data_IF_413135222070
#
_entry.id   IF_413135222070
#
_cell.length_a   1.000
_cell.length_b   1.000
_cell.length_c   1.000
_cell.angle_alpha   90.00
_cell.angle_beta   90.00
_cell.angle_gamma   90.00
#
_symmetry.space_group_name_H-M   'P 1'
#
loop_
_entity.id
_entity.type
_entity.pdbx_description
1 polymer ?
#
# COMPACT_ATOMS: atom_id res chain seq x y z
N UNK A 1 -35.46 43.18 -63.03
CA UNK A 1 -35.38 41.73 -62.69
C UNK A 1 -34.23 41.05 -62.46
N UNK A 2 -33.33 40.46 -61.54
CA UNK A 2 -33.38 39.61 -60.77
C UNK A 2 -32.56 38.88 -61.35
N UNK A 3 -31.40 37.55 -60.78
CA UNK A 3 -31.12 37.37 -59.27
C UNK A 3 -29.84 36.91 -59.56
N UNK A 4 -28.76 37.30 -58.83
CA UNK A 4 -26.99 37.14 -58.41
C UNK A 4 -27.27 35.83 -57.60
N UNK A 5 -27.12 34.77 -58.18
CA UNK A 5 -27.13 33.31 -57.40
C UNK A 5 -25.12 32.59 -57.13
N UNK A 6 -25.44 33.11 -55.94
CA UNK A 6 -25.00 32.44 -54.51
C UNK A 6 -23.85 31.60 -54.50
N UNK A 7 -22.69 32.61 -54.34
CA UNK A 7 -21.27 31.92 -54.30
C UNK A 7 -21.22 31.06 -53.02
N UNK A 8 -21.21 29.64 -53.13
CA UNK A 8 -21.26 28.53 -52.12
C UNK A 8 -19.91 28.43 -51.15
N UNK A 9 -19.90 29.47 -50.17
CA UNK A 9 -18.62 29.25 -48.86
C UNK A 9 -18.17 28.16 -48.63
N UNK A 10 -17.33 27.28 -49.06
CA UNK A 10 -17.03 26.15 -48.65
C UNK A 10 -15.89 26.65 -47.40
N UNK A 11 -16.20 26.45 -46.27
CA UNK A 11 -15.60 26.93 -45.08
C UNK A 11 -15.99 25.43 -44.60
N UNK A 12 -14.98 24.47 -43.55
CA UNK A 12 -15.06 23.85 -42.36
C UNK A 12 -14.91 22.60 -42.83
N UNK A 13 -13.86 21.56 -43.12
CA UNK A 13 -13.70 20.20 -43.01
C UNK A 13 -11.90 20.41 -42.46
N UNK A 14 -11.12 20.86 -42.92
CA UNK A 14 -9.67 21.10 -42.61
C UNK A 14 -9.10 21.99 -41.09
N UNK A 15 -10.11 22.80 -40.73
CA UNK A 15 -10.20 23.90 -39.42
C UNK A 15 -10.32 22.92 -38.36
N UNK A 16 -11.11 22.05 -38.29
CA UNK A 16 -12.03 21.01 -37.31
C UNK A 16 -10.60 20.32 -36.77
N UNK A 17 -9.98 19.35 -38.27
CA UNK A 17 -9.14 18.76 -37.50
C UNK A 17 -7.54 19.09 -36.72
N UNK A 18 -7.64 20.36 -37.44
CA UNK A 18 -6.07 20.79 -36.71
C UNK A 18 -6.40 22.02 -35.66
N UNK A 19 -7.60 21.87 -35.14
CA UNK A 19 -7.59 22.64 -33.95
C UNK A 19 -7.87 21.22 -32.57
N UNK A 20 -8.73 20.16 -32.92
CA UNK A 20 -8.41 18.68 -32.50
C UNK A 20 -6.77 18.54 -32.18
N UNK A 21 -6.02 18.58 -33.22
CA UNK A 21 -4.46 17.90 -33.12
C UNK A 21 -3.92 19.19 -32.33
N UNK A 22 -4.23 20.38 -32.41
CA UNK A 22 -3.60 21.58 -31.15
C UNK A 22 -4.13 21.58 -30.11
N UNK A 23 -4.88 20.91 -29.71
CA UNK A 23 -5.67 20.99 -28.53
C UNK A 23 -5.02 19.67 -27.73
N UNK A 24 -4.96 18.38 -28.25
CA UNK A 24 -4.04 17.07 -27.98
C UNK A 24 -2.89 17.51 -27.89
N UNK A 25 -1.80 18.51 -28.42
CA UNK A 25 -0.61 18.94 -28.37
C UNK A 25 -0.63 19.58 -27.11
N UNK A 26 -1.26 20.47 -26.57
CA UNK A 26 -1.29 21.34 -25.81
C UNK A 26 -1.40 20.70 -24.17
N UNK A 27 -2.39 19.80 -24.64
CA UNK A 27 -2.73 18.81 -23.05
C UNK A 27 -1.72 17.44 -22.92
N UNK A 28 -1.17 17.33 -24.03
CA UNK A 28 0.40 16.77 -23.74
C UNK A 28 1.29 17.51 -22.85
N UNK A 29 1.58 18.54 -23.24
CA UNK A 29 2.72 19.44 -22.88
C UNK A 29 2.19 20.08 -21.39
N UNK A 30 0.48 20.04 -20.51
CA UNK A 30 -0.08 20.15 -19.18
C UNK A 30 0.92 18.78 -18.71
N UNK A 31 0.33 17.87 -19.11
CA UNK A 31 0.98 16.56 -18.51
C UNK A 31 2.47 16.54 -18.28
N UNK A 32 3.59 16.89 -19.44
CA UNK A 32 4.29 16.80 -19.14
C UNK A 32 5.38 17.73 -18.43
N UNK A 33 4.70 18.90 -18.26
CA UNK A 33 4.91 19.82 -17.32
C UNK A 33 4.43 19.78 -15.60
N UNK A 34 3.61 18.63 -15.46
CA UNK A 34 3.00 18.40 -14.47
C UNK A 34 3.94 17.38 -13.93
N UNK A 35 4.32 16.36 -14.81
CA UNK A 35 5.17 15.13 -14.69
C UNK A 35 6.66 15.59 -14.09
N UNK A 36 7.23 16.96 -14.70
CA UNK A 36 8.61 17.26 -14.46
C UNK A 36 8.08 18.16 -12.71
N UNK A 37 7.16 18.97 -12.87
CA UNK A 37 7.21 18.98 -11.23
C UNK A 37 7.01 18.06 -9.86
N UNK A 38 6.38 17.26 -10.56
CA UNK A 38 6.23 15.70 -9.93
C UNK A 38 7.50 15.43 -9.44
N UNK A 39 8.63 15.12 -10.30
CA UNK A 39 9.65 14.71 -10.07
C UNK A 39 10.87 15.38 -9.20
N UNK A 40 10.45 17.46 -9.70
CA UNK A 40 11.58 18.21 -8.59
C UNK A 40 10.75 18.08 -7.40
N UNK A 41 9.66 17.75 -6.75
CA UNK A 41 9.01 16.93 -5.49
C UNK A 41 9.76 16.02 -5.06
N UNK A 42 10.05 15.07 -6.05
CA UNK A 42 10.66 13.77 -5.50
C UNK A 42 11.81 13.76 -5.50
N UNK A 43 12.47 14.62 -5.89
CA UNK A 43 13.99 15.09 -5.78
C UNK A 43 14.08 15.70 -4.44
N UNK A 44 13.59 16.62 -4.56
CA UNK A 44 13.55 17.50 -2.61
C UNK A 44 13.00 16.77 -1.92
N UNK A 45 12.00 15.63 -1.54
CA UNK A 45 11.98 14.72 -0.82
C UNK A 45 13.20 13.43 -0.65
N UNK A 46 13.39 13.06 -1.86
CA UNK A 46 15.15 12.37 -1.52
C UNK A 46 15.97 13.02 -1.07
N UNK A 47 16.11 14.38 -1.12
CA UNK A 47 17.73 15.17 -0.58
C UNK A 47 17.71 14.97 0.61
N UNK A 48 16.24 15.66 1.19
CA UNK A 48 15.83 15.89 2.63
C UNK A 48 16.09 14.56 3.27
N UNK A 49 15.58 13.02 3.01
CA UNK A 49 15.78 12.07 2.99
C UNK A 49 17.55 11.40 2.80
N UNK A 50 17.92 12.11 2.45
CA UNK A 50 20.10 11.66 2.05
C UNK A 50 20.55 12.68 3.24
N UNK A 51 19.76 14.31 3.39
CA UNK A 51 20.48 14.78 4.06
C UNK A 51 20.17 14.67 5.68
N UNK A 52 18.98 14.58 5.79
CA UNK A 52 19.01 14.64 7.08
C UNK A 52 19.11 12.49 7.53
N UNK A 53 20.22 12.26 7.41
CA UNK A 53 21.00 10.88 8.07
C UNK A 53 20.35 10.53 9.08
N UNK A 54 19.83 8.82 8.71
CA UNK A 54 19.36 7.99 10.05
C UNK A 54 19.72 8.23 11.52
N UNK A 55 20.76 8.82 11.69
CA UNK A 55 21.48 9.29 12.82
C UNK A 55 20.19 9.90 13.73
N UNK A 56 19.21 9.16 14.12
CA UNK A 56 18.27 9.41 15.11
C UNK A 56 16.82 8.57 14.74
N UNK A 57 16.81 7.60 14.00
CA UNK A 57 15.32 7.30 13.39
C UNK A 57 15.28 5.63 14.57
N UNK A 58 14.48 5.23 14.79
CA UNK A 58 14.21 3.98 15.52
C UNK A 58 14.38 2.96 14.26
N UNK A 59 14.82 1.62 15.07
CA UNK A 59 14.83 0.84 13.69
C UNK A 59 13.97 0.74 13.12
N UNK A 60 12.27 0.47 13.49
CA UNK A 60 11.25 -0.05 12.41
C UNK A 60 11.51 1.07 11.41
N UNK A 61 11.45 2.53 12.09
CA UNK A 61 11.82 3.98 10.83
C UNK A 61 12.48 4.10 10.09
N UNK A 62 13.67 3.18 10.00
CA UNK A 62 15.08 2.89 9.20
C UNK A 62 14.09 1.71 8.06
N UNK A 63 14.26 1.06 8.91
CA UNK A 63 13.45 0.02 7.98
C UNK A 63 12.25 0.56 6.95
N UNK A 64 11.43 1.00 7.41
CA UNK A 64 10.32 1.54 6.38
C UNK A 64 10.90 3.01 5.18
N UNK A 65 11.82 3.39 5.82
CA UNK A 65 12.70 4.33 5.09
C UNK A 65 13.64 3.72 4.11
N UNK A 66 14.31 2.55 4.05
CA UNK A 66 14.82 1.80 3.26
C UNK A 66 14.34 1.31 2.57
N UNK A 67 13.02 0.67 2.53
CA UNK A 67 11.78 0.19 1.83
C UNK A 67 11.17 0.93 0.66
N UNK A 68 11.09 2.01 1.72
CA UNK A 68 10.24 2.88 0.60
C UNK A 68 11.59 3.44 -0.74
N UNK A 69 12.54 3.47 -0.15
CA UNK A 69 13.62 4.09 -0.89
C UNK A 69 13.85 3.14 -2.05
N UNK A 70 13.79 1.95 -1.74
CA UNK A 70 13.92 0.27 -2.63
C UNK A 70 13.17 0.68 -3.81
N UNK A 71 11.89 0.72 -3.67
CA UNK A 71 10.43 0.81 -4.22
C UNK A 71 11.19 2.30 -5.06
N UNK A 72 11.20 2.95 -5.00
CA UNK A 72 11.14 4.71 -5.39
C UNK A 72 12.31 4.13 -6.66
N UNK A 73 13.73 4.14 -6.18
CA UNK A 73 14.67 3.53 -7.07
C UNK A 73 14.10 3.28 -7.80
N UNK A 74 13.76 1.50 -7.85
CA UNK A 74 13.21 0.58 -8.46
C UNK A 74 12.37 1.07 -9.26
N UNK A 75 11.23 2.34 -8.79
CA UNK A 75 10.11 2.47 -10.04
C UNK A 75 10.70 4.18 -10.65
N UNK A 76 12.13 4.53 -10.59
CA UNK A 76 12.23 5.79 -10.96
C UNK A 76 13.08 4.95 -12.07
N UNK A 77 13.74 3.79 -12.06
CA UNK A 77 14.48 3.22 -13.28
C UNK A 77 13.73 2.81 -14.27
N UNK A 78 12.73 1.95 -13.87
CA UNK A 78 11.66 1.54 -14.50
C UNK A 78 10.63 2.56 -15.66
N UNK A 79 10.37 4.27 -15.00
CA UNK A 79 9.90 5.40 -15.80
C UNK A 79 11.19 5.32 -16.37
N UNK A 80 12.25 5.78 -16.36
CA UNK A 80 13.48 6.10 -17.07
C UNK A 80 13.45 5.21 -18.36
N UNK A 81 13.42 3.49 -18.43
CA UNK A 81 13.63 2.85 -19.09
C UNK A 81 12.37 3.12 -20.24
N UNK A 82 11.17 3.47 -19.45
CA UNK A 82 9.92 3.62 -20.44
C UNK A 82 9.95 4.66 -21.11
N UNK A 83 10.66 5.59 -20.29
CA UNK A 83 10.86 7.04 -21.58
C UNK A 83 11.68 7.20 -22.64
N UNK A 84 12.83 5.81 -21.93
CA UNK A 84 13.93 5.60 -23.52
C UNK A 84 13.52 5.00 -24.76
N UNK A 85 12.08 4.32 -24.40
CA UNK A 85 11.26 3.46 -25.38
C UNK A 85 12.28 2.23 -25.24
N UNK A 86 13.00 1.46 -24.36
CA UNK A 86 12.86 -0.14 -24.37
C UNK A 86 12.05 -0.46 -23.98
N UNK A 87 11.64 -1.63 -24.47
CA UNK A 87 10.75 -2.89 -23.83
C UNK A 87 11.04 -3.45 -22.67
N UNK A 88 10.21 -3.31 -22.26
CA UNK A 88 10.09 -3.83 -20.32
C UNK A 88 9.53 -5.23 -20.40
N UNK A 89 9.46 -5.75 -21.09
CA UNK A 89 8.18 -6.83 -21.04
C UNK A 89 8.97 -8.29 -20.24
N UNK A 90 10.65 -8.65 -20.92
CA UNK A 90 11.64 -9.13 -20.81
C UNK A 90 12.45 -8.88 -19.85
N UNK A 91 12.42 -7.49 -18.91
CA UNK A 91 12.73 -6.74 -18.67
C UNK A 91 13.40 -7.37 -16.66
N UNK A 92 14.55 -7.44 -16.32
CA UNK A 92 14.90 -8.02 -15.11
C UNK A 92 14.21 -6.77 -14.13
N UNK A 93 14.16 -5.22 -14.42
CA UNK A 93 13.23 -4.50 -13.34
C UNK A 93 12.30 -4.81 -12.90
N UNK A 94 11.13 -5.77 -13.92
CA UNK A 94 9.98 -5.44 -13.77
C UNK A 94 9.91 -6.71 -11.94
N UNK A 95 10.70 -7.76 -12.37
CA UNK A 95 11.18 -8.56 -10.78
C UNK A 95 11.18 -7.68 -9.38
N UNK A 96 12.27 -6.93 -9.75
CA UNK A 96 12.67 -6.19 -8.27
C UNK A 96 11.92 -5.10 -8.19
N UNK A 97 11.01 -4.57 -8.80
CA UNK A 97 9.68 -3.96 -8.99
C UNK A 97 8.29 -4.80 -7.90
N UNK A 98 8.73 -6.03 -8.07
CA UNK A 98 7.82 -7.24 -7.94
C UNK A 98 8.16 -6.91 -6.19
N UNK A 99 9.58 -7.48 -6.48
CA UNK A 99 10.12 -7.61 -4.84
C UNK A 99 9.87 -6.67 -4.13
N UNK A 100 10.31 -4.89 -4.41
CA UNK A 100 10.00 -3.96 -4.15
C UNK A 100 8.19 -3.76 -3.29
N UNK A 101 7.37 -3.87 -4.13
CA UNK A 101 5.60 -3.83 -3.94
C UNK A 101 5.51 -4.94 -2.94
N UNK A 102 5.89 -6.44 -3.09
CA UNK A 102 5.81 -7.50 -1.69
C UNK A 102 6.69 -6.44 -0.48
N UNK A 103 7.76 -6.10 -0.34
CA UNK A 103 8.00 -5.72 0.81
C UNK A 103 7.20 -4.80 1.32
N UNK A 104 6.20 -3.61 0.68
CA UNK A 104 5.54 -2.42 0.94
C UNK A 104 4.50 -3.27 1.28
N UNK A 105 3.90 -4.70 0.76
CA UNK A 105 2.64 -5.09 1.32
C UNK A 105 2.62 -5.81 2.73
N UNK A 106 3.96 -6.68 2.42
CA UNK A 106 4.33 -6.70 3.94
C UNK A 106 4.41 -6.24 5.24
N UNK A 107 4.98 -4.61 5.07
CA UNK A 107 4.97 -3.98 5.76
C UNK A 107 3.70 -3.24 6.21
N UNK A 108 2.80 -3.36 5.42
CA UNK A 108 1.20 -3.22 5.76
C UNK A 108 0.53 -4.48 6.73
N UNK A 109 0.74 -5.77 6.00
CA UNK A 109 0.30 -6.29 6.66
C UNK A 109 0.24 -6.64 8.11
N UNK A 110 1.80 -6.32 8.73
CA UNK A 110 2.13 -6.36 10.05
C UNK A 110 1.56 -4.92 10.38
N UNK A 111 1.37 -3.64 9.95
CA UNK A 111 0.87 -2.92 10.86
C UNK A 111 -0.61 -2.89 11.25
N UNK A 112 -0.83 -3.31 10.21
CA UNK A 112 -2.64 -3.82 10.46
C UNK A 112 -2.86 -4.84 10.85
N UNK A 113 -2.17 -6.01 11.73
CA UNK A 113 -1.91 -6.89 12.90
C UNK A 113 -1.88 -6.68 13.62
N UNK A 114 -0.70 -5.13 13.89
CA UNK A 114 -0.71 -4.72 15.11
C UNK A 114 -1.73 -3.73 15.78
N UNK A 115 -2.43 -3.16 14.83
CA UNK A 115 -3.71 -1.77 15.01
C UNK A 115 -4.91 -3.25 14.89
N UNK A 116 -4.64 -4.27 14.93
CA UNK A 116 -6.08 -4.97 14.64
C UNK A 116 -6.68 -4.92 16.14
N UNK A 117 -7.98 -5.37 16.26
CA UNK A 117 -8.84 -4.89 17.54
C UNK A 117 -8.22 -6.65 18.20
N UNK A 118 -7.69 -6.34 19.37
CA UNK A 118 -7.20 -7.64 19.98
C UNK A 118 -8.84 -8.21 21.08
N UNK A 119 -9.02 -9.46 20.88
CA UNK A 119 -10.30 -10.00 22.02
C UNK A 119 -9.81 -9.92 23.67
N UNK A 120 -10.95 -8.89 23.98
CA UNK A 120 -10.44 -9.20 25.69
C UNK A 120 -10.57 -10.72 26.04
N UNK A 121 -9.39 -11.06 26.37
CA UNK A 121 -9.32 -12.47 26.83
C UNK A 121 -10.13 -12.67 28.27
N UNK A 122 -10.10 -11.61 29.16
CA UNK A 122 -10.96 -11.98 30.31
C UNK A 122 -12.00 -11.84 29.97
N UNK A 123 -12.81 -10.87 29.64
CA UNK A 123 -14.35 -10.66 29.05
C UNK A 123 -14.51 -11.79 28.26
N UNK A 124 -13.95 -12.13 27.38
CA UNK A 124 -14.31 -13.81 26.30
C UNK A 124 -14.72 -15.03 27.78
N UNK A 125 -13.51 -15.09 28.90
CA UNK A 125 -13.48 -16.23 29.59
C UNK A 125 -14.66 -15.81 30.21
N UNK A 126 -15.45 -14.62 31.02
CA UNK A 126 -16.60 -14.43 31.57
C UNK A 126 -17.82 -14.75 30.69
N UNK A 127 -18.00 -14.41 29.23
CA UNK A 127 -19.00 -14.65 28.67
C UNK A 127 -19.40 -16.49 28.34
N UNK A 128 -18.23 -16.74 28.13
CA UNK A 128 -17.95 -18.64 28.02
C UNK A 128 -18.29 -19.36 29.29
N UNK A 129 -18.12 -18.62 30.91
CA UNK A 129 -18.17 -19.35 32.08
C UNK A 129 -19.54 -19.10 32.00
N UNK A 130 -20.49 -17.62 32.31
CA UNK A 130 -21.87 -17.25 32.11
C UNK A 130 -22.74 -18.20 31.04
N UNK A 131 -22.40 -18.62 29.99
CA UNK A 131 -23.26 -19.56 28.97
C UNK A 131 -22.74 -20.98 29.04
N UNK A 132 -21.66 -21.31 29.59
CA UNK A 132 -21.82 -22.60 30.26
C UNK A 132 -22.15 -23.11 31.02
N UNK A 133 -22.49 -22.40 32.13
CA UNK A 133 -23.37 -21.91 33.88
C UNK A 133 -21.97 -22.85 34.65
N UNK A 134 -20.79 -23.11 34.23
CA UNK A 134 -20.02 -24.04 34.37
C UNK A 134 -18.56 -22.96 35.30
N UNK A 135 -18.02 -23.02 36.63
CA UNK A 135 -17.14 -22.34 37.28
C UNK A 135 -15.93 -22.68 36.43
N UNK A 136 -15.25 -22.37 35.70
CA UNK A 136 -13.96 -22.54 35.05
C UNK A 136 -12.41 -22.40 36.32
N UNK A 137 -11.53 -22.93 36.33
CA UNK A 137 -10.20 -22.81 37.56
C UNK A 137 -9.06 -22.81 36.54
N UNK A 138 -8.47 -22.16 36.53
CA UNK A 138 -7.08 -21.42 36.21
C UNK A 138 -5.81 -22.70 36.95
N UNK A 139 -5.27 -23.85 36.13
CA UNK A 139 -4.40 -24.45 37.20
C UNK A 139 -3.41 -25.06 36.22
N UNK A 140 -2.08 -24.37 36.29
CA UNK A 140 -0.85 -24.49 35.54
C UNK A 140 -0.74 -24.00 34.03
N UNK A 141 -1.64 -22.84 34.26
CA UNK A 141 -1.90 -22.57 32.51
C UNK A 141 -2.69 -22.94 31.70
N UNK A 142 -3.65 -23.88 32.10
CA UNK A 142 -4.64 -24.88 31.54
C UNK A 142 -5.74 -24.02 32.35
N UNK A 143 -6.99 -24.39 31.89
CA UNK A 143 -8.39 -23.81 32.27
C UNK A 143 -8.91 -25.12 32.35
N UNK A 144 -9.62 -25.61 33.68
CA UNK A 144 -10.24 -26.81 33.65
C UNK A 144 -11.70 -26.63 34.74
N UNK A 145 -12.24 -27.35 34.23
CA UNK A 145 -13.09 -27.14 35.44
C UNK A 145 -13.51 -27.53 36.78
N UNK A 146 -14.37 -26.87 37.26
CA UNK A 146 -13.93 -27.45 39.05
C UNK A 146 -14.53 -28.32 38.88
N UNK A 147 -15.26 -29.08 38.58
CA UNK A 147 -15.66 -30.37 38.56
C UNK A 147 -14.49 -31.37 38.50
N UNK A 148 -13.89 -31.13 37.74
CA UNK A 148 -12.21 -32.23 36.80
C UNK A 148 -11.68 -31.34 37.70
N UNK A 149 -11.22 -30.25 38.37
CA UNK A 149 -10.09 -29.74 39.13
C UNK A 149 -10.53 -30.79 40.60
N UNK A 150 -11.76 -30.77 41.50
CA UNK A 150 -12.04 -31.51 42.34
C UNK A 150 -11.98 -33.12 42.36
N UNK A 151 -12.11 -33.61 41.30
CA UNK A 151 -11.52 -35.00 40.81
C UNK A 151 -10.17 -35.23 40.46
N UNK A 152 -9.41 -34.72 40.04
CA UNK A 152 -7.85 -34.68 40.20
C UNK A 152 -7.47 -34.60 41.78
N UNK A 153 -7.67 -33.38 42.39
CA UNK A 153 -7.60 -33.53 44.19
C UNK A 153 -7.44 -35.03 44.60
N UNK A 154 -9.10 -35.63 44.43
CA UNK A 154 -9.56 -36.63 44.65
C UNK A 154 -8.59 -37.66 44.82
N UNK A 155 -8.47 -37.71 43.39
CA UNK A 155 -7.79 -38.67 42.56
C UNK A 155 -5.78 -39.28 43.17
N UNK A 156 -5.18 -38.07 43.13
CA UNK A 156 -4.29 -37.65 44.02
C UNK A 156 -3.81 -37.83 45.36
N UNK A 157 -5.23 -37.68 46.16
CA UNK A 157 -5.18 -37.56 47.99
C UNK A 157 -5.82 -39.23 48.32
N UNK A 158 -6.39 -39.82 46.78
CA UNK A 158 -6.11 -41.73 47.08
C UNK A 158 -4.69 -42.45 46.63
N UNK A 159 -3.86 -41.73 46.22
CA UNK A 159 -2.79 -42.57 45.50
C UNK A 159 -1.75 -42.36 46.78
N UNK A 160 -1.76 -41.44 47.89
CA UNK A 160 -0.71 -41.50 49.03
C UNK A 160 -1.47 -42.49 49.95
#
# INVERSE_FOLDING_TARGET
>A
MAEVKGSKKRKNSSTASTNERTVENKQMFEEINKFAANLDMVEKDLNYAIAHSLSGLNTDDKIKLDTYLAYVNSTLFWMNLKLNGTDLSNHYILHDLRRAKEMLAREKEINDSLTAPRLDIAASKRFIASGMHTRFIEMDGIMVTKEQYQRSLAESASKN
#
